data_IF_968347254779
#
_entry.id   IF_968347254779
#
_cell.length_a   1.000
_cell.length_b   1.000
_cell.length_c   1.000
_cell.angle_alpha   90.00
_cell.angle_beta   90.00
_cell.angle_gamma   90.00
#
_symmetry.space_group_name_H-M   'P 1'
#
loop_
_entity.id
_entity.type
_entity.pdbx_description
1 polymer ?
#
# COMPACT_ATOMS: atom_id res chain seq x y z
N UNK A 1 33.53 -66.45 58.20
CA UNK A 1 32.34 -65.50 58.00
C UNK A 1 32.19 -64.16 58.30
N UNK A 2 32.11 -62.98 57.18
CA UNK A 2 31.71 -61.87 57.19
C UNK A 2 31.16 -61.64 55.53
N UNK A 3 29.95 -61.32 55.50
CA UNK A 3 29.07 -61.37 54.38
C UNK A 3 29.40 -59.95 53.38
N UNK A 4 29.94 -60.20 52.17
CA UNK A 4 29.91 -58.87 51.37
C UNK A 4 28.27 -58.57 50.37
N UNK A 5 27.68 -57.57 51.12
CA UNK A 5 26.40 -57.00 50.58
C UNK A 5 26.56 -56.62 48.64
N UNK A 6 25.84 -57.44 47.92
CA UNK A 6 25.50 -56.64 47.02
C UNK A 6 23.98 -55.90 46.98
N UNK A 7 24.47 -54.81 46.21
CA UNK A 7 23.66 -53.40 46.59
C UNK A 7 22.80 -53.53 44.68
N UNK A 8 22.00 -54.24 44.89
CA UNK A 8 20.40 -54.02 43.74
C UNK A 8 20.43 -52.35 43.61
N UNK A 9 21.14 -52.38 42.84
CA UNK A 9 20.31 -50.52 41.84
C UNK A 9 19.50 -51.32 40.71
N UNK A 10 18.11 -50.81 41.09
CA UNK A 10 17.03 -51.00 40.11
C UNK A 10 16.86 -50.04 39.39
N UNK A 11 17.56 -49.50 38.25
CA UNK A 11 17.57 -48.26 37.55
C UNK A 11 16.10 -48.42 37.17
N UNK A 12 14.88 -48.02 36.80
CA UNK A 12 13.40 -47.40 36.32
C UNK A 12 13.80 -47.11 35.63
N UNK A 13 13.89 -47.25 34.14
CA UNK A 13 14.02 -46.80 32.65
C UNK A 13 12.15 -46.16 32.39
N UNK A 14 12.13 -45.11 33.00
CA UNK A 14 10.72 -44.24 32.24
C UNK A 14 11.20 -44.28 30.66
N UNK A 15 10.45 -44.72 30.33
CA UNK A 15 10.23 -44.63 28.82
C UNK A 15 9.19 -43.49 28.51
N UNK A 16 9.56 -42.42 28.03
CA UNK A 16 8.97 -41.12 27.77
C UNK A 16 8.33 -41.57 25.83
N UNK A 17 7.18 -41.74 26.52
CA UNK A 17 6.55 -41.94 24.69
C UNK A 17 5.92 -40.40 24.10
N UNK A 18 7.17 -40.04 23.42
CA UNK A 18 7.27 -38.50 22.39
C UNK A 18 6.03 -39.23 21.59
N UNK A 19 4.30 -38.78 21.79
CA UNK A 19 3.58 -38.48 20.87
C UNK A 19 4.35 -37.60 19.59
N UNK A 20 4.67 -37.76 18.44
CA UNK A 20 4.80 -36.62 17.55
C UNK A 20 3.24 -36.69 16.89
N UNK A 21 3.14 -35.56 17.25
CA UNK A 21 2.41 -34.94 16.22
C UNK A 21 2.74 -34.68 14.92
N UNK A 22 2.19 -35.99 13.60
CA UNK A 22 2.78 -35.26 12.04
C UNK A 22 1.72 -34.65 11.69
N UNK A 23 1.78 -33.14 12.08
CA UNK A 23 1.58 -32.19 10.71
C UNK A 23 1.25 -32.49 9.51
N UNK A 24 0.10 -32.67 8.94
CA UNK A 24 0.14 -32.96 7.55
C UNK A 24 0.91 -31.99 6.37
N UNK A 25 1.64 -32.34 5.69
CA UNK A 25 2.15 -31.30 5.08
C UNK A 25 0.88 -29.99 4.34
N UNK A 26 1.80 -29.05 4.44
CA UNK A 26 0.43 -27.72 4.30
C UNK A 26 -0.12 -27.99 2.77
N UNK A 27 -1.64 -28.38 2.33
CA UNK A 27 -2.17 -28.72 1.55
C UNK A 27 -2.33 -27.42 0.59
N UNK A 28 -1.42 -27.65 -0.23
CA UNK A 28 -1.41 -25.96 -1.00
C UNK A 28 -3.03 -25.84 -1.64
N UNK A 29 -3.67 -25.31 -1.19
CA UNK A 29 -5.07 -24.62 -1.57
C UNK A 29 -5.24 -23.86 -2.30
N UNK A 30 -5.86 -23.83 -3.31
CA UNK A 30 -5.75 -22.51 -4.36
C UNK A 30 -6.24 -21.57 -3.35
N UNK A 31 -5.55 -20.24 -3.09
CA UNK A 31 -6.20 -19.40 -2.10
C UNK A 31 -7.17 -18.48 -3.47
N UNK A 32 -6.62 -18.68 -4.24
CA UNK A 32 -7.47 -17.92 -5.47
C UNK A 32 -9.30 -18.10 -5.46
N UNK A 33 -9.41 -19.03 -4.65
CA UNK A 33 -10.80 -19.56 -5.10
C UNK A 33 -11.82 -18.54 -3.89
N UNK A 34 -11.09 -18.57 -2.71
CA UNK A 34 -11.80 -18.04 -1.50
C UNK A 34 -12.23 -16.42 -1.96
N UNK A 35 -11.43 -15.60 -2.38
CA UNK A 35 -11.59 -13.96 -2.44
C UNK A 35 -12.73 -13.35 -2.87
N UNK A 36 -12.90 -13.93 -4.25
CA UNK A 36 -13.86 -13.29 -4.40
C UNK A 36 -15.64 -13.74 -4.36
N UNK A 37 -15.59 -14.85 -3.73
CA UNK A 37 -16.76 -15.06 -2.73
C UNK A 37 -17.49 -14.22 -1.77
N UNK A 38 -16.26 -13.52 -1.09
CA UNK A 38 -16.26 -12.62 0.17
C UNK A 38 -17.15 -11.38 -0.35
N UNK A 39 -17.79 -10.57 0.87
CA UNK A 39 -18.12 -9.43 0.49
C UNK A 39 -17.03 -8.94 0.75
N UNK A 40 -17.21 -7.72 0.03
CA UNK A 40 -16.22 -6.01 0.39
C UNK A 40 -16.16 -5.34 2.00
N UNK A 41 -16.78 -5.74 3.01
CA UNK A 41 -16.63 -5.35 4.17
C UNK A 41 -15.65 -6.78 5.09
N UNK A 42 -15.51 -8.15 4.63
CA UNK A 42 -15.10 -9.07 4.97
C UNK A 42 -13.45 -9.30 4.62
N UNK A 43 -13.38 -8.93 3.18
CA UNK A 43 -12.13 -8.40 2.30
C UNK A 43 -11.47 -7.39 3.30
N UNK A 44 -12.02 -6.11 3.57
CA UNK A 44 -11.48 -5.19 4.22
C UNK A 44 -10.72 -5.48 5.48
N UNK A 45 -11.73 -6.42 6.39
CA UNK A 45 -11.63 -6.70 7.77
C UNK A 45 -10.24 -7.96 7.51
N UNK A 46 -9.96 -8.83 6.29
CA UNK A 46 -9.32 -9.89 6.30
C UNK A 46 -7.75 -8.83 5.74
N UNK A 47 -8.06 -7.77 5.20
CA UNK A 47 -6.83 -7.41 4.45
C UNK A 47 -5.70 -6.03 5.98
N UNK A 48 -6.91 -5.91 7.07
CA UNK A 48 -6.02 -5.55 8.33
C UNK A 48 -5.03 -6.66 9.26
N UNK A 49 -5.73 -7.77 9.02
CA UNK A 49 -4.66 -9.04 10.12
C UNK A 49 -3.81 -9.75 9.11
N UNK A 50 -3.95 -9.59 7.75
CA UNK A 50 -3.37 -10.12 6.66
C UNK A 50 -1.81 -9.93 6.77
N UNK A 51 -1.06 -11.23 6.72
CA UNK A 51 0.15 -11.46 7.15
C UNK A 51 1.06 -11.57 5.62
N UNK A 52 0.46 -11.96 4.69
CA UNK A 52 1.40 -13.07 3.67
C UNK A 52 1.36 -11.45 2.32
N UNK A 53 2.26 -11.20 1.53
CA UNK A 53 2.37 -10.07 0.86
C UNK A 53 1.33 -10.80 -0.74
N UNK A 54 1.53 -11.96 -0.57
CA UNK A 54 0.57 -12.52 -2.06
C UNK A 54 -0.97 -12.78 -1.54
N UNK A 55 -1.24 -12.65 -0.41
CA UNK A 55 -2.48 -12.60 -0.12
C UNK A 55 -3.14 -10.88 0.68
N UNK A 56 -2.20 -10.04 0.92
CA UNK A 56 -2.72 -8.40 0.75
C UNK A 56 -2.90 -8.06 -0.89
N UNK A 57 -1.70 -8.97 -2.02
CA UNK A 57 -2.01 -8.51 -3.39
C UNK A 57 -3.32 -8.74 -3.83
N UNK A 58 -4.03 -9.69 -3.35
CA UNK A 58 -4.94 -10.56 -4.22
C UNK A 58 -6.54 -10.14 -3.05
N UNK A 59 -6.50 -9.54 -1.96
CA UNK A 59 -7.43 -8.77 -1.43
C UNK A 59 -7.31 -7.33 -1.96
N UNK A 60 -6.42 -6.70 -2.21
CA UNK A 60 -6.37 -5.69 -2.52
C UNK A 60 -7.14 -5.45 -4.38
N UNK A 61 -6.56 -6.43 -4.99
CA UNK A 61 -6.57 -6.47 -6.58
C UNK A 61 -8.31 -6.64 -6.48
N UNK A 62 -9.11 -7.37 -5.80
CA UNK A 62 -10.30 -7.75 -5.87
C UNK A 62 -10.98 -6.93 -5.28
N UNK A 63 -10.30 -6.30 -4.18
CA UNK A 63 -11.38 -4.73 -3.75
C UNK A 63 -11.43 -3.56 -4.76
N UNK A 64 -10.06 -3.38 -5.17
CA UNK A 64 -10.28 -2.73 -6.46
C UNK A 64 -11.08 -2.40 -7.84
N UNK A 65 -11.08 -4.47 -7.85
CA UNK A 65 -12.11 -4.60 -9.06
C UNK A 65 -13.40 -4.11 -8.45
N UNK A 66 -13.89 -4.32 -7.34
CA UNK A 66 -15.19 -3.67 -6.88
C UNK A 66 -15.28 -2.24 -6.80
N UNK A 67 -14.60 -1.22 -7.30
CA UNK A 67 -14.01 0.14 -6.95
C UNK A 67 -14.10 0.37 -5.85
N UNK A 68 -13.59 0.11 -4.77
CA UNK A 68 -13.24 0.02 -3.05
C UNK A 68 -11.82 -0.07 -3.04
N UNK A 69 -11.98 1.70 -2.51
CA UNK A 69 -10.75 2.06 -2.52
C UNK A 69 -10.01 2.36 -0.88
N UNK A 70 -11.24 2.41 -0.08
CA UNK A 70 -10.71 2.33 1.74
C UNK A 70 -11.80 1.68 2.36
N UNK A 71 -11.60 1.21 3.48
CA UNK A 71 -12.87 1.17 4.81
C UNK A 71 -11.92 1.26 6.22
N UNK A 72 -12.31 2.92 6.61
CA UNK A 72 -11.89 3.39 7.80
C UNK A 72 -10.83 3.84 7.50
N UNK A 73 -9.73 3.41 8.26
CA UNK A 73 -8.22 3.72 7.98
C UNK A 73 -7.63 2.66 7.34
N UNK A 74 -8.06 1.80 6.98
CA UNK A 74 -7.70 0.84 5.84
C UNK A 74 -7.83 1.41 4.50
N UNK A 75 -6.72 1.19 3.15
CA UNK A 75 -6.61 1.98 2.26
C UNK A 75 -6.12 1.02 1.08
N UNK A 76 -6.20 0.70 0.00
CA UNK A 76 -5.65 0.24 -0.40
C UNK A 76 -4.16 0.73 -0.90
N UNK A 77 -3.28 0.00 -1.40
CA UNK A 77 -1.75 0.72 -1.31
C UNK A 77 -0.98 0.84 0.42
N UNK A 78 -1.90 0.74 1.11
CA UNK A 78 -1.07 1.58 2.75
C UNK A 78 -0.43 0.17 3.02
N UNK A 79 -0.24 -0.59 2.55
CA UNK A 79 1.62 -1.83 3.32
C UNK A 79 2.37 -2.26 1.18
N UNK A 80 1.74 -1.92 0.92
CA UNK A 80 2.22 -2.42 -0.61
C UNK A 80 2.61 -1.48 -1.67
N UNK A 81 2.32 -0.34 -1.83
CA UNK A 81 2.51 1.02 -2.15
C UNK A 81 4.14 1.26 -2.41
N UNK A 82 4.49 0.78 -1.23
CA UNK A 82 6.39 0.84 -1.05
C UNK A 82 6.80 -0.14 -2.19
N UNK A 83 6.57 -0.64 -2.50
CA UNK A 83 7.17 -2.67 -3.27
C UNK A 83 6.97 -1.50 -4.74
N UNK A 84 6.25 -0.58 -5.42
CA UNK A 84 5.72 -0.59 -6.68
C UNK A 84 7.03 -0.13 -7.65
N UNK A 85 7.41 -0.54 -8.42
CA UNK A 85 8.87 -0.10 -9.36
C UNK A 85 10.26 -1.02 -8.55
N UNK A 86 9.94 -2.24 -7.59
CA UNK A 86 11.17 -2.83 -7.22
C UNK A 86 11.20 -3.78 -7.68
N UNK A 87 12.04 -4.34 -8.67
CA UNK A 87 11.94 -5.35 -9.40
C UNK A 87 12.54 -6.84 -8.32
N UNK A 88 11.34 -7.27 -7.69
CA UNK A 88 11.03 -8.60 -6.76
C UNK A 88 11.66 -9.64 -7.02
N UNK A 89 10.99 -9.91 -8.54
CA UNK A 89 10.71 -10.81 -8.83
C UNK A 89 11.44 -11.14 -10.70
N UNK A 90 11.97 -12.13 -10.29
CA UNK A 90 13.24 -12.47 -11.63
C UNK A 90 11.82 -12.90 -12.88
N UNK A 91 12.10 -12.09 -14.19
CA UNK A 91 11.04 -12.21 -15.37
C UNK A 91 12.14 -13.55 -16.54
N UNK A 92 10.86 -14.38 -16.61
CA UNK A 92 11.92 -15.29 -17.96
C UNK A 92 10.72 -15.11 -19.25
N UNK A 93 11.11 -15.34 -20.44
CA UNK A 93 10.51 -15.38 -21.70
C UNK A 93 9.94 -16.64 -21.08
N UNK A 94 7.92 -16.75 -21.18
CA UNK A 94 7.52 -18.17 -21.57
C UNK A 94 7.11 -18.27 -22.84
N UNK A 95 6.85 -19.47 -22.89
CA UNK A 95 6.26 -19.79 -24.05
C UNK A 95 4.44 -20.27 -24.05
N UNK A 96 4.08 -19.80 -23.28
CA UNK A 96 2.78 -19.92 -23.06
C UNK A 96 1.90 -18.19 -23.88
N UNK A 97 1.19 -18.30 -24.43
CA UNK A 97 0.27 -16.78 -24.88
C UNK A 97 0.26 -15.73 -24.08
N UNK A 98 1.29 -14.85 -24.65
CA UNK A 98 1.39 -13.56 -23.85
C UNK A 98 -0.28 -13.03 -23.73
N UNK A 99 -0.61 -11.65 -22.62
CA UNK A 99 -1.64 -11.60 -22.23
C UNK A 99 -1.24 -9.67 -22.32
N UNK A 100 -2.30 -9.01 -22.78
CA UNK A 100 -1.87 -7.36 -22.79
C UNK A 100 -3.15 -6.75 -21.91
N UNK A 101 -2.21 -6.14 -21.10
CA UNK A 101 -3.60 -4.79 -20.22
C UNK A 101 -4.46 -4.41 -20.96
N UNK A 102 -4.65 -4.32 -22.51
CA UNK A 102 -6.09 -4.01 -23.35
C UNK A 102 -6.84 -5.04 -23.27
N UNK A 103 -6.47 -6.97 -22.69
CA UNK A 103 -7.49 -7.68 -22.67
C UNK A 103 -7.96 -7.45 -21.39
N UNK A 104 -8.16 -6.97 -20.63
CA UNK A 104 -8.64 -6.73 -18.92
C UNK A 104 -9.55 -5.47 -19.55
N UNK A 105 -10.55 -5.22 -18.45
CA UNK A 105 -11.71 -3.75 -18.39
C UNK A 105 -11.18 -3.19 -17.67
N UNK A 106 -9.73 -3.23 -16.58
CA UNK A 106 -9.13 -2.44 -15.83
C UNK A 106 -8.07 -3.15 -15.27
N UNK A 107 -7.07 -2.67 -14.74
CA UNK A 107 -5.72 -2.64 -14.20
C UNK A 107 -5.76 -3.62 -13.00
N UNK A 108 -7.30 -3.25 -11.89
CA UNK A 108 -7.36 -4.37 -11.32
C UNK A 108 -7.70 -5.73 -11.46
N UNK A 109 -8.88 -5.81 -12.49
CA UNK A 109 -8.56 -7.37 -13.45
C UNK A 109 -7.68 -7.83 -13.87
N UNK A 110 -6.80 -7.08 -14.56
CA UNK A 110 -5.50 -7.91 -15.02
C UNK A 110 -4.84 -8.13 -13.58
N UNK A 111 -4.38 -7.69 -12.63
CA UNK A 111 -3.69 -8.13 -11.56
C UNK A 111 -4.26 -9.33 -11.24
N UNK A 112 -5.74 -9.16 -10.89
CA UNK A 112 -6.24 -10.76 -10.03
C UNK A 112 -6.53 -12.03 -10.82
N UNK A 113 -6.16 -11.31 -12.54
CA UNK A 113 -5.59 -12.66 -13.52
C UNK A 113 -4.22 -13.09 -13.29
N UNK A 114 -3.52 -11.92 -13.78
CA UNK A 114 -2.07 -12.37 -13.36
C UNK A 114 -1.84 -13.28 -11.47
N UNK A 115 -2.43 -13.03 -10.33
CA UNK A 115 -2.41 -13.53 -9.48
C UNK A 115 -2.98 -15.03 -9.26
N UNK A 116 -4.01 -15.33 -10.10
CA UNK A 116 -4.45 -16.72 -10.04
C UNK A 116 -3.73 -17.61 -11.17
N UNK A 117 -2.82 -17.02 -11.96
CA UNK A 117 -2.07 -17.85 -13.35
C UNK A 117 -0.71 -17.87 -12.51
N UNK A 118 -0.68 -17.18 -11.55
CA UNK A 118 0.76 -17.90 -10.42
C UNK A 118 1.40 -16.40 -9.68
N UNK A 119 0.95 -15.51 -10.16
CA UNK A 119 1.51 -14.14 -10.35
C UNK A 119 2.08 -14.27 -8.52
N UNK A 120 2.66 -12.90 -7.82
CA UNK A 120 3.97 -12.92 -8.44
C UNK A 120 4.82 -13.54 -8.77
N UNK A 121 5.34 -14.55 -8.31
CA UNK A 121 6.08 -16.22 -8.38
C UNK A 121 6.40 -16.59 -9.95
N UNK A 122 5.56 -16.14 -10.27
CA UNK A 122 5.54 -16.62 -11.83
C UNK A 122 4.69 -15.72 -13.02
N UNK A 123 5.27 -15.43 -14.20
CA UNK A 123 4.41 -14.99 -15.05
C UNK A 123 4.59 -15.45 -16.41
N UNK A 124 3.47 -16.45 -16.62
CA UNK A 124 3.58 -17.07 -17.57
C UNK A 124 2.76 -16.40 -18.97
N UNK A 125 2.18 -15.49 -18.57
CA UNK A 125 1.41 -14.13 -19.61
C UNK A 125 2.00 -12.79 -19.75
N UNK A 126 3.53 -12.81 -19.61
CA UNK A 126 4.41 -11.56 -19.48
C UNK A 126 3.99 -9.85 -19.29
N UNK A 127 2.79 -10.24 -18.21
CA UNK A 127 2.26 -9.04 -17.72
C UNK A 127 2.86 -8.19 -16.75
N UNK A 128 3.43 -8.83 -15.99
CA UNK A 128 4.98 -7.85 -15.14
C UNK A 128 6.41 -8.16 -15.93
N UNK A 129 6.66 -7.36 -17.10
CA UNK A 129 7.71 -7.30 -17.53
C UNK A 129 8.66 -6.73 -16.38
N UNK A 130 8.77 -5.40 -15.90
CA UNK A 130 9.69 -4.86 -14.51
C UNK A 130 9.98 -5.80 -12.81
N UNK A 131 8.72 -6.86 -13.01
CA UNK A 131 8.72 -7.87 -12.08
C UNK A 131 8.65 -7.09 -10.36
N UNK A 132 7.71 -6.16 -10.41
CA UNK A 132 7.51 -5.71 -8.77
C UNK A 132 6.30 -6.00 -8.73
N UNK A 133 5.78 -7.59 -9.69
CA UNK A 133 4.59 -8.01 -8.59
C UNK A 133 3.12 -7.08 -9.19
N UNK A 134 3.60 -6.14 -9.97
CA UNK A 134 1.98 -5.61 -9.93
C UNK A 134 1.70 -5.08 -11.54
N UNK A 135 1.19 -5.38 -12.11
CA UNK A 135 0.90 -5.72 -13.67
C UNK A 135 -0.07 -4.15 -14.03
N UNK A 136 -0.09 -3.94 -15.19
CA UNK A 136 -0.96 -3.11 -16.19
C UNK A 136 -1.63 -1.94 -14.89
N UNK A 137 -0.54 -0.78 -14.64
CA UNK A 137 -0.48 0.09 -13.64
C UNK A 137 -1.32 0.02 -12.60
N UNK A 138 -1.54 -1.15 -12.11
CA UNK A 138 -2.01 -1.46 -10.75
C UNK A 138 -1.44 -0.87 -9.57
N UNK A 139 -0.25 -1.22 -9.62
CA UNK A 139 1.21 -0.26 -8.65
C UNK A 139 1.10 1.15 -8.53
N UNK A 140 0.88 1.75 -9.84
CA UNK A 140 0.54 2.92 -9.78
C UNK A 140 -0.65 3.69 -9.39
N UNK A 141 -1.67 2.93 -9.51
CA UNK A 141 -3.48 3.09 -8.63
C UNK A 141 -3.03 3.14 -7.16
N UNK A 142 -1.99 1.74 -6.74
CA UNK A 142 -1.75 1.79 -5.29
C UNK A 142 -1.31 2.75 -4.62
N UNK A 143 -0.38 3.31 -5.34
CA UNK A 143 0.77 4.60 -5.30
C UNK A 143 -0.21 5.55 -4.85
N UNK A 144 -0.82 5.98 -5.97
CA UNK A 144 -1.99 7.20 -5.96
C UNK A 144 -2.86 7.31 -5.00
N UNK A 145 -3.55 6.01 -4.48
CA UNK A 145 -4.45 5.58 -3.64
C UNK A 145 -3.84 6.30 -2.10
N UNK A 146 -2.36 5.43 -1.79
CA UNK A 146 -1.78 6.20 -0.41
C UNK A 146 -1.47 7.01 -0.67
N UNK A 147 -1.05 8.22 -1.81
CA UNK A 147 -0.44 9.53 -1.66
C UNK A 147 -2.24 10.25 -1.34
N UNK A 148 -3.03 9.90 -1.66
CA UNK A 148 -4.05 10.61 -1.57
C UNK A 148 -4.60 10.81 -0.14
N UNK A 149 -4.45 9.82 0.81
CA UNK A 149 -4.41 9.28 1.98
C UNK A 149 -3.73 9.52 3.37
N UNK A 150 -2.56 10.03 2.81
CA UNK A 150 -1.70 10.29 3.31
C UNK A 150 -1.14 12.01 3.08
N UNK A 151 -1.84 12.53 2.18
CA UNK A 151 -1.55 13.89 1.63
C UNK A 151 -2.67 14.98 2.69
N UNK A 152 -2.07 15.54 3.75
CA UNK A 152 -2.64 16.48 4.32
C UNK A 152 -2.02 17.99 3.57
N UNK A 153 -3.62 18.15 2.54
CA UNK A 153 -3.45 19.57 1.70
C UNK A 153 -2.31 20.66 2.77
N UNK A 154 -1.77 21.06 2.68
CA UNK A 154 -1.02 22.25 3.25
C UNK A 154 -1.68 23.29 3.32
N UNK A 155 -2.24 23.80 4.40
CA UNK A 155 -3.18 25.12 4.09
C UNK A 155 -2.28 26.01 3.56
N UNK A 156 -2.61 26.50 2.29
CA UNK A 156 -2.41 27.80 1.91
C UNK A 156 -3.23 28.72 2.61
N UNK A 157 -2.28 28.93 3.94
CA UNK A 157 -3.10 30.22 4.30
C UNK A 157 -2.02 31.53 3.56
N UNK A 158 -3.21 32.03 3.14
CA UNK A 158 -3.27 33.70 2.14
C UNK A 158 -1.90 34.40 3.41
N UNK A 159 -0.95 34.37 2.86
CA UNK A 159 0.25 35.20 3.16
C UNK A 159 -0.40 36.83 3.47
N UNK A 160 -0.30 37.19 4.84
CA UNK A 160 -0.93 38.26 5.60
C UNK A 160 -0.54 38.89 4.64
N UNK A 161 -1.32 40.30 4.28
CA UNK A 161 -0.89 41.83 3.16
C UNK A 161 -0.05 41.76 4.03
N UNK A 162 0.75 42.50 2.91
CA UNK A 162 2.29 43.05 3.34
C UNK A 162 1.75 44.79 4.03
N UNK A 163 1.91 44.43 5.69
CA UNK A 163 2.05 45.88 5.78
C UNK A 163 2.66 46.75 5.44
N UNK A 164 2.36 47.75 4.32
CA UNK A 164 2.91 49.15 4.02
C UNK A 164 2.45 49.86 5.29
N UNK A 165 3.64 50.25 6.24
CA UNK A 165 3.66 51.32 7.05
C UNK A 165 3.19 52.47 6.53
N UNK A 166 1.95 53.36 7.01
CA UNK A 166 1.65 54.60 6.54
C UNK A 166 2.97 55.56 6.34
N UNK A 167 3.02 56.06 5.59
CA UNK A 167 4.35 56.47 5.24
C UNK A 167 3.92 58.26 4.95
N UNK A 168 4.37 58.76 5.80
CA UNK A 168 4.22 60.48 5.29
C UNK A 168 5.02 60.47 4.29
N UNK A 169 5.73 60.20 3.25
CA UNK A 169 6.14 60.63 2.02
C UNK A 169 5.15 60.98 1.17
N UNK A 170 5.40 62.10 0.39
CA UNK A 170 4.25 62.37 -0.59
C UNK A 170 4.58 61.90 -2.10
N UNK A 171 3.86 61.42 -2.51
CA UNK A 171 4.23 60.67 -4.12
C UNK A 171 3.53 61.56 -5.09
N UNK A 172 3.75 61.92 -6.35
CA UNK A 172 3.39 62.06 -7.07
C UNK A 172 2.18 61.22 -8.28
N UNK A 173 0.78 61.71 -8.34
CA UNK A 173 0.14 61.23 -8.81
C UNK A 173 0.23 61.23 -10.62
N UNK A 174 -0.65 60.55 -11.49
CA UNK A 174 -0.81 60.54 -12.34
C UNK A 174 -1.45 61.86 -13.54
N UNK A 175 -2.28 62.47 -12.51
CA UNK A 175 -2.81 63.88 -12.77
C UNK A 175 -1.94 64.56 -11.96
N UNK A 176 -0.79 64.71 -11.85
CA UNK A 176 0.04 65.94 -10.93
C UNK A 176 -0.27 65.93 -9.75
N UNK A 177 -1.34 65.99 -9.19
CA UNK A 177 -1.63 65.96 -7.52
C UNK A 177 -0.79 65.13 -6.33
N UNK A 178 -0.38 65.15 -5.12
CA UNK A 178 0.49 64.57 -4.47
C UNK A 178 -0.75 63.86 -3.47
N UNK A 179 -0.16 62.58 -3.02
CA UNK A 179 -0.60 61.79 -2.15
C UNK A 179 0.28 60.84 -1.33
N UNK A 180 0.26 60.23 -0.05
CA UNK A 180 0.58 59.76 0.80
C UNK A 180 -0.38 58.14 0.62
N UNK A 181 0.92 57.06 1.14
CA UNK A 181 0.09 55.74 1.14
C UNK A 181 -0.27 55.36 2.67
N UNK A 182 -1.44 55.32 3.10
CA UNK A 182 -2.28 54.54 4.10
C UNK A 182 -1.61 53.37 4.54
N UNK A 183 -1.71 52.52 6.02
CA UNK A 183 -1.63 51.52 6.19
C UNK A 183 -1.99 50.31 5.28
N UNK A 184 -3.05 50.29 4.78
CA UNK A 184 -3.63 49.77 3.73
C UNK A 184 -3.52 49.57 2.51
N UNK A 185 -2.35 50.30 2.12
CA UNK A 185 -2.01 51.03 0.96
C UNK A 185 -2.43 51.18 -0.14
N UNK A 186 -4.01 51.97 0.14
CA UNK A 186 -4.71 53.01 -0.22
C UNK A 186 -4.00 54.41 -0.85
N UNK A 187 -3.93 55.28 -1.78
CA UNK A 187 -3.80 56.40 -1.89
C UNK A 187 -4.73 57.74 -0.81
N UNK A 188 -3.83 58.46 -0.26
CA UNK A 188 -4.37 59.90 0.39
C UNK A 188 -4.40 60.66 -0.12
N UNK A 189 -4.84 61.44 -0.69
CA UNK A 189 -4.87 62.68 -1.63
C UNK A 189 -4.59 63.79 -0.45
N UNK A 190 -5.35 64.15 0.63
CA UNK A 190 -5.35 64.67 1.57
C UNK A 190 -4.54 64.97 2.14
N UNK A 191 -3.18 63.69 2.49
CA UNK A 191 -1.98 63.47 3.14
C UNK A 191 -0.79 64.25 3.05
N UNK A 192 -0.82 65.36 1.95
CA UNK A 192 -0.10 66.22 1.29
C UNK A 192 -0.59 67.18 0.55
#
# INVERSE_FOLDING_TARGET
>A
MIANCCRLSIVLLVAVAVTACASPPPVVTPIASGVDSRSSEQLWSELTVAASPREIMLIEAELASRGQTSSGNEYLGRRTSVGVGVASYQRRKSSVADKDCSDFASSAQAQKFFLSQGGPSADPHGLDRDGDGYVCEFGTALVRNAAAKTFRPAVVSKPPAARVMASEQCFTGPRGGTYTLTASGRKNYDGC
#
